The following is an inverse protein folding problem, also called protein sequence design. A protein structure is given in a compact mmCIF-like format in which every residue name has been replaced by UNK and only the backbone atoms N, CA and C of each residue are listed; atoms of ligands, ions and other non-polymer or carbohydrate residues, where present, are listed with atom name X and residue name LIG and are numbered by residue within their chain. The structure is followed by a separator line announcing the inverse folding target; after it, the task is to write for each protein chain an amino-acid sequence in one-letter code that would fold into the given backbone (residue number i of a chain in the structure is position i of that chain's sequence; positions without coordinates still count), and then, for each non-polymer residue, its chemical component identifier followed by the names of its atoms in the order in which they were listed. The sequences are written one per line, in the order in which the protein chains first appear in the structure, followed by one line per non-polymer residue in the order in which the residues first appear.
data_IF_558271968643
#
_entry.id   IF_558271968643
#
_cell.length_a   1.000
_cell.length_b   1.000
_cell.length_c   1.000
_cell.angle_alpha   90.00
_cell.angle_beta   90.00
_cell.angle_gamma   90.00
#
_symmetry.space_group_name_H-M   'P 1'
#
loop_
_entity.id
_entity.type
_entity.pdbx_description
1 polymer ?
#
# COMPACT_ATOMS: atom_id res chain seq x y z
N UNK A 1 6.35 3.74 -17.88
CA UNK A 1 5.17 4.11 -17.11
C UNK A 1 5.73 4.41 -15.90
N UNK A 2 5.68 5.60 -15.36
CA UNK A 2 6.17 5.91 -14.20
C UNK A 2 5.23 5.65 -12.84
N UNK A 3 5.26 4.70 -11.86
CA UNK A 3 4.16 4.81 -10.94
C UNK A 3 4.27 5.38 -10.30
N UNK A 4 3.41 6.35 -9.68
CA UNK A 4 3.48 7.51 -8.67
C UNK A 4 2.85 7.21 -6.93
N UNK A 5 3.47 7.12 -6.37
CA UNK A 5 2.48 6.38 -4.58
C UNK A 5 2.32 8.20 -3.96
N UNK A 6 0.88 8.35 -3.54
CA UNK A 6 0.44 9.74 -2.85
C UNK A 6 -0.16 8.96 -1.42
N UNK A 7 -0.28 9.86 -0.50
CA UNK A 7 -1.05 9.67 0.57
C UNK A 7 -1.04 11.42 0.98
N UNK A 8 -2.46 11.61 2.15
CA UNK A 8 -2.29 12.36 2.68
C UNK A 8 -1.29 12.04 4.00
N UNK A 9 -0.59 13.58 4.57
CA UNK A 9 0.66 13.46 5.46
C UNK A 9 -0.22 13.33 6.88
N UNK A 10 -1.64 13.25 7.21
CA UNK A 10 -2.12 12.56 8.61
C UNK A 10 -2.23 11.43 8.68
N UNK A 11 -2.81 10.94 7.12
CA UNK A 11 -2.81 9.13 7.22
C UNK A 11 -1.39 8.58 7.68
N UNK A 12 -0.35 9.56 7.19
CA UNK A 12 1.14 8.60 7.16
C UNK A 12 1.44 9.21 8.59
N UNK A 13 1.00 9.91 9.01
CA UNK A 13 1.35 10.35 10.86
C UNK A 13 0.71 9.43 11.29
N UNK A 14 -0.33 8.70 11.53
CA UNK A 14 -1.41 7.68 11.89
C UNK A 14 -0.76 6.44 11.70
N UNK A 15 -0.76 6.44 10.25
CA UNK A 15 -0.19 4.92 10.66
C UNK A 15 1.01 4.49 11.00
N UNK A 16 1.93 5.33 10.67
CA UNK A 16 3.56 5.27 11.25
C UNK A 16 3.19 5.36 12.55
N UNK A 17 2.46 5.73 13.76
CA UNK A 17 2.30 5.93 14.90
C UNK A 17 1.11 4.59 15.47
N UNK A 18 0.94 4.05 14.69
CA UNK A 18 -0.01 2.52 14.69
C UNK A 18 0.57 1.42 14.25
N UNK A 19 1.25 1.34 13.33
CA UNK A 19 1.47 0.28 12.56
C UNK A 19 3.21 0.23 12.39
N UNK A 20 4.00 1.35 12.80
CA UNK A 20 5.52 0.97 13.02
C UNK A 20 6.31 1.45 11.60
N UNK A 21 4.97 1.55 10.78
CA UNK A 21 5.85 1.30 8.73
C UNK A 21 5.44 2.56 8.49
N UNK A 22 6.21 2.88 7.54
CA UNK A 22 6.09 3.98 7.06
C UNK A 22 5.29 3.86 5.46
N UNK A 23 4.68 4.52 4.92
CA UNK A 23 4.19 4.56 3.57
C UNK A 23 5.43 4.35 2.16
N UNK A 24 6.70 5.07 2.39
CA UNK A 24 7.60 4.61 1.71
C UNK A 24 8.13 3.61 1.98
N UNK A 25 8.33 2.91 3.21
CA UNK A 25 8.70 1.27 3.20
C UNK A 25 7.22 0.52 2.80
N UNK A 26 6.10 1.17 2.72
CA UNK A 26 5.17 0.04 2.20
C UNK A 26 5.17 -0.17 0.85
N UNK A 27 5.30 1.05 0.40
CA UNK A 27 5.18 1.41 -0.94
C UNK A 27 6.47 0.52 -1.62
N UNK A 28 7.38 -0.22 -0.97
CA UNK A 28 8.36 -1.24 -1.60
C UNK A 28 7.48 -2.66 -1.53
N UNK A 29 6.53 -2.87 -1.10
CA UNK A 29 5.47 -3.78 -1.52
C UNK A 29 5.33 -4.39 -3.18
N UNK A 30 5.36 -3.03 -3.73
CA UNK A 30 4.81 -2.89 -5.45
C UNK A 30 5.72 -3.69 -5.98
N UNK A 31 7.16 -3.32 -5.73
CA UNK A 31 8.07 -4.24 -6.07
C UNK A 31 9.10 -5.47 -5.67
N UNK A 32 8.14 -6.51 -4.92
CA UNK A 32 7.91 -7.57 -4.68
C UNK A 32 7.81 -8.34 -5.77
N UNK A 33 8.13 -9.16 -6.73
CA UNK A 33 7.91 -9.94 -8.32
C UNK A 33 6.47 -11.40 -7.89
N UNK A 34 6.77 -11.65 -6.26
CA UNK A 34 5.76 -12.20 -6.10
C UNK A 34 4.41 -11.72 -4.94
N UNK A 35 4.54 -10.48 -5.13
CA UNK A 35 3.29 -10.04 -4.38
C UNK A 35 1.88 -10.43 -4.88
N UNK A 36 1.01 -10.23 -3.79
CA UNK A 36 -0.43 -10.71 -3.81
C UNK A 36 -1.52 -9.79 -4.23
N UNK A 37 -1.86 -9.36 -5.13
CA UNK A 37 -2.49 -8.35 -5.25
C UNK A 37 -4.56 -8.67 -4.88
N UNK A 38 -5.34 -8.30 -3.97
CA UNK A 38 -6.53 -8.75 -4.01
C UNK A 38 -7.68 -7.34 -4.14
N UNK A 39 -8.75 -7.36 -4.54
CA UNK A 39 -9.96 -6.39 -4.62
C UNK A 39 -10.26 -6.85 -3.16
N UNK A 40 -10.44 -6.24 -2.23
CA UNK A 40 -11.28 -6.29 -0.62
C UNK A 40 -12.37 -5.52 -1.10
N UNK A 41 -12.86 -4.14 -0.93
CA UNK A 41 -13.81 -3.85 -1.11
C UNK A 41 -14.22 -2.80 -1.58
N UNK A 42 -15.55 -2.18 -1.79
CA UNK A 42 -15.85 -0.56 -2.65
C UNK A 42 -16.30 0.26 -1.51
N UNK A 43 -15.70 1.35 -1.24
CA UNK A 43 -16.20 2.51 -0.08
C UNK A 43 -16.40 3.75 -1.26
N UNK A 44 -17.50 4.31 -1.21
CA UNK A 44 -17.80 5.65 -1.49
C UNK A 44 -17.56 5.54 -2.52
N UNK A 45 -17.70 4.24 -3.46
CA UNK A 45 -17.31 4.35 -5.07
C UNK A 45 -16.34 4.35 -5.29
N UNK A 46 -15.22 4.09 -4.50
CA UNK A 46 -14.12 3.82 -4.89
C UNK A 46 -13.45 2.19 -4.32
N UNK A 47 -12.68 1.63 -5.45
CA UNK A 47 -12.47 0.13 -5.42
C UNK A 47 -10.63 0.50 -4.79
N UNK A 48 -11.26 -0.15 -3.43
CA UNK A 48 -9.49 -0.75 -2.34
C UNK A 48 -9.15 -1.89 -1.84
N UNK A 49 -8.07 -2.14 -2.52
CA UNK A 49 -7.11 -3.42 -3.17
C UNK A 49 -6.14 -3.17 -1.35
N UNK A 50 -6.03 -4.61 -1.45
CA UNK A 50 -4.59 -5.11 -0.83
C UNK A 50 -3.76 -5.86 -1.34
N UNK A 51 -2.65 -5.50 -0.83
CA UNK A 51 -1.39 -5.65 -1.95
C UNK A 51 -0.71 -6.98 0.09
N UNK A 52 -0.38 -8.15 -0.85
CA UNK A 52 0.37 -8.49 -0.18
C UNK A 52 1.85 -9.43 -0.35
N UNK A 53 3.19 -8.58 -0.15
CA UNK A 53 3.92 -8.90 -0.23
C UNK A 53 5.60 -8.81 0.70
N UNK A 54 6.49 -8.80 0.49
CA UNK A 54 8.10 -8.79 1.04
C UNK A 54 8.55 -8.05 1.02
N UNK A 55 9.16 -7.17 2.26
CA UNK A 55 10.11 -6.31 1.72
C UNK A 55 11.25 -6.18 2.19
N UNK A 56 12.28 -6.00 1.76
CA UNK A 56 13.63 -5.90 2.19
C UNK A 56 14.62 -7.46 2.66
N UNK A 57 13.03 -8.25 1.69
CA UNK A 57 13.44 -10.00 2.00
C UNK A 57 13.25 -10.55 3.31
N UNK A 58 12.64 -9.98 4.10
CA UNK A 58 12.13 -10.47 5.65
C UNK A 58 10.92 -9.72 6.00
N UNK A 59 10.23 -8.79 5.78
CA UNK A 59 9.16 -8.22 6.19
C UNK A 59 7.84 -8.03 5.18
N UNK A 60 7.03 -8.98 5.58
CA UNK A 60 5.69 -9.22 5.33
C UNK A 60 4.84 -8.34 5.52
N UNK A 61 4.13 -7.36 4.40
CA UNK A 61 3.00 -6.22 4.70
C UNK A 61 2.07 -6.95 3.59
N UNK A 62 1.18 -6.26 4.29
CA UNK A 62 -0.09 -6.40 3.86
C UNK A 62 -0.68 -4.46 3.86
N UNK A 63 -0.98 -4.14 2.46
CA UNK A 63 -1.33 -2.88 1.91
C UNK A 63 -2.11 -2.45 1.61
N UNK A 64 -3.06 -1.45 1.97
CA UNK A 64 -3.96 -1.25 1.24
C UNK A 64 -3.60 0.33 0.56
N UNK A 65 -4.51 0.42 -0.88
CA UNK A 65 -4.58 1.43 -1.55
C UNK A 65 -5.41 1.18 -2.29
N UNK A 66 -5.39 2.24 -3.30
CA UNK A 66 -6.43 2.70 -4.42
C UNK A 66 -5.96 3.25 -5.44
N UNK A 67 -6.03 2.64 -7.11
CA UNK A 67 -5.62 2.57 -7.66
C UNK A 67 -6.07 3.64 -8.78
N UNK A 68 -5.46 4.91 -8.75
CA UNK A 68 -5.80 6.16 -10.02
C UNK A 68 -4.80 5.99 -11.34
N UNK A 69 -6.09 5.75 -12.42
CA UNK A 69 -5.86 5.78 -13.76
C UNK A 69 -5.89 7.05 -14.42
N UNK A 70 -5.23 8.29 -14.85
CA UNK A 70 -5.91 9.54 -15.24
C UNK A 70 -6.98 8.90 -16.73
#
# INVERSE_FOLDING_TARGET
MKIRFEWDEVKAKSNLRKHRVSFEIAARVFADPFAMVKQDRIENGEYRWQTLGLVDGFLLLLVAHTVYCP
#
